data_IF_929475201742
#
_entry.id   IF_929475201742
#
_cell.length_a   1.000
_cell.length_b   1.000
_cell.length_c   1.000
_cell.angle_alpha   90.00
_cell.angle_beta   90.00
_cell.angle_gamma   90.00
#
_symmetry.space_group_name_H-M   'P 1'
#
loop_
_entity.id
_entity.type
_entity.pdbx_description
1 polymer ?
#
# COMPACT_ATOMS: atom_id res chain seq x y z
N UNK A 1 6.28 -15.87 16.79
CA UNK A 1 7.39 -14.56 16.47
C UNK A 1 6.00 -13.80 15.87
N UNK A 2 5.12 -12.64 16.77
CA UNK A 2 4.68 -11.70 15.62
C UNK A 2 5.67 -10.71 15.44
N UNK A 3 5.83 -10.23 13.86
CA UNK A 3 6.28 -9.39 13.40
C UNK A 3 6.03 -7.97 13.92
N UNK A 4 7.08 -7.18 13.73
CA UNK A 4 6.61 -5.95 14.79
C UNK A 4 6.25 -5.06 13.52
N UNK A 5 4.81 -4.25 13.27
CA UNK A 5 4.34 -4.17 12.51
C UNK A 5 4.06 -2.66 12.67
N UNK A 6 4.96 -1.65 12.05
CA UNK A 6 5.01 0.24 12.20
C UNK A 6 4.34 1.09 11.37
N UNK A 7 3.67 1.70 11.49
CA UNK A 7 3.15 3.02 10.34
C UNK A 7 3.03 4.19 11.13
N UNK A 8 3.55 4.83 9.97
CA UNK A 8 4.19 6.01 10.13
C UNK A 8 3.69 7.01 9.40
N UNK A 9 2.96 8.55 9.89
CA UNK A 9 2.00 9.12 9.13
C UNK A 9 2.80 10.78 9.31
N UNK A 10 3.37 11.82 8.26
CA UNK A 10 4.03 12.96 8.41
C UNK A 10 3.28 13.30 7.18
N UNK A 11 1.83 14.41 7.82
CA UNK A 11 1.99 15.12 7.04
C UNK A 11 2.54 16.38 6.05
N UNK A 12 3.65 16.35 6.53
CA UNK A 12 5.14 17.23 5.83
C UNK A 12 6.48 16.98 5.92
N UNK A 13 6.07 16.17 4.11
CA UNK A 13 7.70 15.36 3.98
C UNK A 13 8.97 16.36 3.69
N UNK A 14 8.52 17.97 3.83
CA UNK A 14 10.06 18.39 4.17
C UNK A 14 10.96 17.96 5.27
N UNK A 15 9.40 17.64 6.77
CA UNK A 15 10.37 17.46 7.62
C UNK A 15 11.14 16.13 7.43
N UNK A 16 11.03 15.18 6.68
CA UNK A 16 11.33 13.69 6.22
C UNK A 16 12.64 13.83 6.09
N UNK A 17 12.80 14.92 4.63
CA UNK A 17 13.63 15.29 4.25
C UNK A 17 15.12 15.56 5.21
N UNK A 18 14.48 16.75 5.64
CA UNK A 18 15.14 17.10 6.87
C UNK A 18 16.21 16.11 7.86
N UNK A 19 15.77 15.49 8.44
CA UNK A 19 15.85 14.68 9.44
C UNK A 19 16.77 13.67 8.36
N UNK A 20 16.27 13.04 7.45
CA UNK A 20 17.51 11.76 6.68
C UNK A 20 18.74 12.92 6.58
N UNK A 21 18.59 14.13 6.18
CA UNK A 21 19.88 14.70 5.48
C UNK A 21 20.56 14.96 7.11
N UNK A 22 20.10 15.22 8.36
CA UNK A 22 21.24 15.54 9.44
C UNK A 22 21.60 14.10 10.03
N UNK A 23 20.33 12.88 9.95
CA UNK A 23 20.80 11.80 10.43
C UNK A 23 22.13 11.08 9.63
N UNK A 24 22.26 11.55 8.81
CA UNK A 24 23.47 11.05 8.15
C UNK A 24 22.98 9.19 7.71
N UNK A 25 21.67 8.93 7.83
CA UNK A 25 21.09 7.84 7.65
C UNK A 25 19.90 7.67 6.27
N UNK A 26 20.71 7.37 5.81
CA UNK A 26 19.63 6.78 4.24
C UNK A 26 18.56 5.96 4.76
N UNK A 27 17.53 6.23 4.93
CA UNK A 27 16.16 5.27 5.08
C UNK A 27 15.48 5.05 3.94
N UNK A 28 15.89 5.26 2.69
CA UNK A 28 15.53 5.14 1.52
C UNK A 28 15.82 3.56 1.43
N UNK A 29 17.03 2.76 1.86
CA UNK A 29 17.39 1.17 1.97
C UNK A 29 16.06 0.35 3.07
N UNK A 30 15.86 1.08 4.10
CA UNK A 30 14.98 0.71 4.98
C UNK A 30 13.70 0.20 4.48
N UNK A 31 13.23 1.31 3.94
CA UNK A 31 12.21 1.41 3.19
C UNK A 31 11.75 0.64 2.36
N UNK A 32 13.04 0.33 1.40
CA UNK A 32 13.01 -0.70 0.48
C UNK A 32 12.62 -2.24 0.78
N UNK A 33 13.37 -2.35 1.85
CA UNK A 33 13.85 -3.37 2.94
C UNK A 33 11.99 -4.11 3.57
N UNK A 34 11.84 -2.90 3.99
CA UNK A 34 9.87 -2.99 4.77
C UNK A 34 9.07 -2.73 3.09
N UNK A 35 9.41 -2.52 2.13
CA UNK A 35 8.38 -2.93 1.09
C UNK A 35 8.67 -4.32 0.69
N UNK A 36 9.48 -5.29 0.38
CA UNK A 36 9.92 -6.28 0.15
C UNK A 36 9.86 -7.49 0.87
N UNK A 37 9.32 -6.60 2.39
CA UNK A 37 9.14 -7.41 3.83
C UNK A 37 10.25 -8.66 4.15
N UNK A 38 11.97 -8.08 3.94
CA UNK A 38 12.54 -9.02 4.08
C UNK A 38 13.38 -8.35 5.92
N UNK A 39 14.46 -9.04 5.92
CA UNK A 39 15.20 -8.84 7.32
C UNK A 39 15.74 -7.58 7.19
N UNK A 40 15.94 -7.34 8.43
CA UNK A 40 16.79 -5.78 8.44
C UNK A 40 17.54 -5.92 9.98
N UNK A 41 18.76 -5.80 9.67
CA UNK A 41 19.91 -6.06 10.57
C UNK A 41 20.44 -4.86 10.63
N UNK A 42 21.42 -3.90 11.50
CA UNK A 42 21.46 -3.23 12.20
C UNK A 42 23.10 -4.20 13.27
N UNK A 43 24.12 -3.82 12.83
CA UNK A 43 25.19 -4.05 14.02
C UNK A 43 25.64 -2.10 14.40
N UNK A 44 26.15 -2.23 15.47
CA UNK A 44 26.45 -0.86 16.23
C UNK A 44 28.07 -1.23 16.05
N UNK A 45 28.96 -0.50 15.72
CA UNK A 45 30.45 -0.51 16.62
C UNK A 45 30.34 -0.11 17.34
N UNK A 46 29.48 0.53 18.26
CA UNK A 46 30.06 1.24 19.78
C UNK A 46 29.63 -0.12 20.85
N UNK A 47 30.18 -0.39 21.82
CA UNK A 47 29.94 -1.27 22.97
C UNK A 47 28.35 -0.91 23.61
N UNK A 48 28.06 0.54 23.39
CA UNK A 48 26.51 1.11 24.07
C UNK A 48 25.41 1.29 22.94
N UNK A 49 25.64 1.23 22.19
CA UNK A 49 25.05 0.90 20.80
C UNK A 49 24.15 -0.44 20.34
N UNK A 50 22.60 -0.33 20.69
CA UNK A 50 21.74 -1.31 20.29
C UNK A 50 21.99 -2.03 18.99
N UNK A 51 22.20 -3.58 18.96
CA UNK A 51 22.17 -4.00 17.62
C UNK A 51 20.73 -4.98 17.70
N UNK A 52 20.65 -4.18 16.60
CA UNK A 52 18.73 -4.42 16.10
C UNK A 52 18.53 -5.78 15.09
N UNK A 53 17.91 -6.47 15.41
CA UNK A 53 17.86 -7.42 14.19
C UNK A 53 16.14 -7.85 14.80
N UNK A 54 15.51 -7.63 12.82
CA UNK A 54 14.13 -7.81 12.83
C UNK A 54 14.29 -8.70 11.55
N UNK A 55 13.77 -9.76 11.97
CA UNK A 55 13.23 -11.07 10.49
C UNK A 55 12.08 -10.42 9.49
N UNK A 56 11.34 -9.73 10.33
CA UNK A 56 10.61 -9.40 8.76
C UNK A 56 10.60 -7.98 9.25
N UNK A 57 10.49 -6.92 8.68
CA UNK A 57 10.55 -5.43 8.98
C UNK A 57 9.07 -5.50 8.17
N UNK A 58 8.15 -4.61 8.63
CA UNK A 58 7.12 -4.46 8.01
C UNK A 58 6.22 -3.03 8.99
N UNK A 59 6.77 -2.36 7.88
CA UNK A 59 6.86 -0.58 8.27
C UNK A 59 5.82 0.16 6.99
N UNK A 60 4.79 0.52 7.29
CA UNK A 60 3.78 1.37 6.12
C UNK A 60 4.12 2.95 6.39
N UNK A 61 4.42 3.48 5.51
CA UNK A 61 4.60 5.27 5.66
C UNK A 61 3.67 5.75 4.54
N UNK A 62 3.17 6.75 5.74
CA UNK A 62 2.15 7.44 4.27
C UNK A 62 2.99 9.35 4.47
N UNK A 63 2.88 9.77 3.78
CA UNK A 63 3.93 11.31 3.57
C UNK A 63 2.94 12.30 3.14
N UNK A 64 2.50 13.52 3.36
CA UNK A 64 2.16 14.46 2.49
C UNK A 64 2.90 15.12 2.02
N UNK A 65 2.89 16.03 0.97
CA UNK A 65 3.51 17.36 0.57
C UNK A 65 3.07 17.74 -0.65
N UNK A 66 3.78 18.94 -1.19
CA UNK A 66 3.83 19.33 -2.21
C UNK A 66 4.85 18.49 -3.16
N UNK A 67 4.46 18.48 -4.50
CA UNK A 67 5.52 18.29 -5.55
C UNK A 67 7.31 18.12 -5.48
N UNK A 68 7.86 19.63 -4.51
CA UNK A 68 9.32 19.63 -4.24
C UNK A 68 9.65 18.94 -3.14
N UNK A 69 8.04 19.11 -2.14
CA UNK A 69 8.86 17.97 -1.12
C UNK A 69 9.25 16.75 -1.40
N UNK A 70 8.62 16.22 -2.19
CA UNK A 70 8.80 14.77 -2.70
C UNK A 70 9.73 14.82 -3.33
N UNK A 71 10.26 15.62 -4.78
CA UNK A 71 11.59 15.40 -4.76
C UNK A 71 13.01 15.70 -3.84
N UNK A 72 12.45 16.77 -2.46
CA UNK A 72 13.25 16.41 -1.94
C UNK A 72 13.43 14.86 -1.24
N UNK A 73 12.44 14.42 -1.12
CA UNK A 73 12.34 12.80 -0.13
C UNK A 73 13.28 11.68 -1.27
N UNK A 74 12.94 11.64 -2.76
CA UNK A 74 13.29 10.93 -3.84
C UNK A 74 14.53 11.70 -4.65
N UNK A 75 15.54 11.46 -3.96
CA UNK A 75 16.72 12.17 -4.62
C UNK A 75 17.36 11.31 -5.50
N UNK A 76 17.12 10.50 -5.49
CA UNK A 76 17.96 9.59 -6.57
C UNK A 76 16.65 8.42 -6.88
N UNK A 77 16.34 8.43 -8.53
CA UNK A 77 15.68 8.18 -9.25
C UNK A 77 16.50 6.23 -9.61
N UNK A 78 17.33 6.42 -9.48
CA UNK A 78 18.16 5.10 -9.71
C UNK A 78 18.37 3.55 -8.73
N UNK A 79 18.24 4.22 -8.00
CA UNK A 79 18.04 3.71 -6.43
C UNK A 79 17.25 2.78 -6.56
N UNK A 80 15.63 2.34 -7.25
CA UNK A 80 14.39 2.01 -7.14
C UNK A 80 13.59 2.34 -6.02
N UNK A 81 13.76 3.21 -4.76
CA UNK A 81 12.94 4.04 -3.91
C UNK A 81 11.99 4.38 -4.28
N UNK A 82 11.91 5.12 -5.27
CA UNK A 82 10.59 5.89 -5.54
C UNK A 82 9.73 4.79 -6.28
N UNK A 83 10.00 3.56 -7.22
CA UNK A 83 9.26 2.55 -7.39
C UNK A 83 8.40 2.09 -7.11
N UNK A 84 8.74 2.18 -5.60
CA UNK A 84 8.50 1.38 -4.43
C UNK A 84 7.15 2.45 -3.83
N UNK A 85 6.75 3.12 -3.84
CA UNK A 85 5.99 4.40 -3.43
C UNK A 85 4.86 4.49 -4.63
N UNK A 86 3.84 4.19 -3.47
CA UNK A 86 2.40 4.60 -4.73
C UNK A 86 2.00 6.21 -4.38
N UNK A 87 1.56 6.84 -5.31
CA UNK A 87 1.67 8.27 -5.39
C UNK A 87 -0.14 8.65 -5.54
N UNK A 88 -0.61 9.35 -4.82
CA UNK A 88 -1.93 9.99 -4.93
C UNK A 88 -1.81 11.40 -5.24
N UNK A 89 -2.09 12.01 -5.72
CA UNK A 89 -2.51 13.66 -6.08
C UNK A 89 -3.82 13.94 -5.77
N UNK A 90 -3.88 14.95 -4.80
CA UNK A 90 -5.06 15.51 -4.70
C UNK A 90 -5.40 16.43 -5.80
N UNK A 91 -6.74 16.56 -6.14
CA UNK A 91 -7.40 17.22 -6.78
C UNK A 91 -6.67 18.47 -7.12
N UNK A 92 -6.67 19.09 -7.79
CA UNK A 92 -6.38 20.84 -7.98
C UNK A 92 -7.60 21.90 -7.94
N UNK A 93 -8.04 22.19 -6.32
CA UNK A 93 -9.30 23.02 -6.24
C UNK A 93 -8.76 24.68 -6.44
N UNK A 94 -7.54 25.42 -6.61
CA UNK A 94 -7.13 26.44 -6.80
C UNK A 94 -8.45 27.31 -7.00
N UNK A 95 -9.30 27.18 -7.75
CA UNK A 95 -10.16 28.07 -8.38
C UNK A 95 -11.58 27.51 -8.09
N UNK A 96 -11.94 26.51 -6.88
CA UNK A 96 -13.46 26.60 -6.23
C UNK A 96 -13.67 26.89 -5.40
N UNK A 97 -14.75 27.51 -5.33
CA UNK A 97 -15.44 28.11 -4.34
C UNK A 97 -15.11 27.20 -3.02
N UNK A 98 -14.88 27.85 -1.77
CA UNK A 98 -14.85 27.50 -0.58
C UNK A 98 -16.35 27.00 -0.24
N UNK A 99 -16.64 25.60 -0.38
CA UNK A 99 -17.89 25.18 0.11
C UNK A 99 -18.05 25.06 1.41
N UNK A 100 -18.81 25.32 1.97
CA UNK A 100 -19.02 24.56 3.53
C UNK A 100 -19.25 23.22 3.83
N UNK A 101 -19.03 22.35 2.53
CA UNK A 101 -18.68 21.19 2.63
C UNK A 101 -17.39 20.47 2.88
N UNK A 102 -16.89 20.49 3.95
CA UNK A 102 -15.52 20.01 3.68
C UNK A 102 -15.97 18.41 3.41
N UNK A 103 -14.97 17.49 3.45
CA UNK A 103 -14.88 16.25 3.18
C UNK A 103 -14.69 15.70 4.62
N UNK A 104 -15.57 15.99 5.70
CA UNK A 104 -15.49 15.27 6.98
C UNK A 104 -16.18 13.70 6.89
N UNK A 105 -15.53 13.07 7.32
CA UNK A 105 -16.52 11.38 7.30
C UNK A 105 -17.50 11.94 8.21
N UNK A 106 -18.45 10.89 7.58
CA UNK A 106 -19.97 11.01 8.93
C UNK A 106 -19.55 10.30 10.65
N UNK A 107 -19.96 10.23 11.16
CA UNK A 107 -19.48 9.44 12.01
C UNK A 107 -20.36 8.13 11.56
N UNK A 108 -21.06 7.79 10.46
CA UNK A 108 -21.73 6.56 10.45
C UNK A 108 -20.52 5.66 9.54
N UNK A 109 -19.61 6.66 8.98
CA UNK A 109 -18.59 5.97 8.16
C UNK A 109 -17.58 5.72 8.83
N UNK A 110 -17.13 6.96 9.74
CA UNK A 110 -16.17 6.33 10.72
C UNK A 110 -16.09 5.11 11.40
N UNK A 111 -17.39 5.21 12.21
CA UNK A 111 -17.61 3.76 12.37
C UNK A 111 -17.84 2.55 11.31
N UNK A 112 -18.04 2.66 10.36
CA UNK A 112 -18.24 1.41 9.44
C UNK A 112 -16.06 1.41 8.91
N UNK A 113 -16.12 1.82 9.09
CA UNK A 113 -14.12 2.35 8.90
C UNK A 113 -13.60 1.26 10.04
N UNK A 114 -14.07 1.22 11.63
CA UNK A 114 -14.07 0.70 12.65
C UNK A 114 -13.84 -0.40 12.58
N UNK A 115 -15.38 -0.54 12.58
CA UNK A 115 -16.20 -2.17 12.34
C UNK A 115 -14.75 -3.46 11.19
N UNK A 116 -14.66 -2.44 10.25
CA UNK A 116 -14.16 -3.16 9.00
C UNK A 116 -12.29 -3.73 9.94
N UNK A 117 -11.89 -1.81 10.38
CA UNK A 117 -10.17 -2.88 10.59
C UNK A 117 -10.24 -3.37 11.68
N UNK A 118 -11.48 -3.23 12.81
CA UNK A 118 -11.35 -4.92 13.72
C UNK A 118 -11.61 -6.36 12.99
N UNK A 119 -12.28 -6.34 12.05
CA UNK A 119 -12.12 -7.46 11.32
C UNK A 119 -10.94 -8.26 10.59
N UNK A 120 -10.32 -6.97 10.25
CA UNK A 120 -9.00 -7.42 9.09
C UNK A 120 -8.06 -8.20 9.66
N UNK A 121 -7.30 -8.13 11.03
CA UNK A 121 -6.49 -9.06 11.77
C UNK A 121 -7.23 -10.68 11.36
N UNK A 122 -8.58 -10.60 11.41
CA UNK A 122 -8.81 -12.40 11.55
C UNK A 122 -8.88 -12.81 10.36
N UNK A 123 -8.01 -11.84 8.94
CA UNK A 123 -8.16 -12.40 7.33
C UNK A 123 -6.99 -12.20 7.51
N UNK A 124 -6.17 -12.65 7.99
CA UNK A 124 -4.39 -12.88 7.98
C UNK A 124 -4.06 -14.38 7.45
N UNK A 125 -3.51 -14.45 6.72
CA UNK A 125 -2.75 -15.31 5.68
C UNK A 125 -2.52 -15.52 4.20
N UNK A 126 -1.93 -16.27 3.93
CA UNK A 126 -1.73 -16.53 2.33
C UNK A 126 -3.34 -16.93 1.33
N UNK A 127 -2.92 -16.39 0.36
CA UNK A 127 -4.55 -16.57 -0.47
C UNK A 127 -4.02 -16.41 -1.96
N UNK A 128 -4.10 -17.13 -2.67
CA UNK A 128 -4.00 -17.05 -4.14
C UNK A 128 -5.14 -16.40 -4.75
N UNK A 129 -4.90 -15.65 -5.76
CA UNK A 129 -5.87 -14.84 -6.93
C UNK A 129 -5.53 -15.03 -8.45
N UNK A 130 -6.15 -16.13 -8.73
CA UNK A 130 -5.29 -16.25 -9.92
C UNK A 130 -6.24 -15.17 -11.11
N UNK A 131 -6.88 -14.79 -10.89
CA UNK A 131 -8.08 -13.71 -11.86
C UNK A 131 -7.06 -12.26 -12.30
N UNK A 132 -6.92 -12.37 -10.53
CA UNK A 132 -6.17 -10.97 -10.35
C UNK A 132 -4.74 -10.92 -10.87
N UNK A 133 -4.07 -11.95 -10.55
CA UNK A 133 -2.13 -12.21 -11.35
C UNK A 133 -2.37 -11.76 -12.33
N UNK A 134 -3.64 -12.92 -13.58
CA UNK A 134 -3.64 -12.70 -14.58
C UNK A 134 -3.52 -11.37 -15.65
N UNK A 135 -4.34 -10.52 -14.64
CA UNK A 135 -4.34 -9.35 -15.00
C UNK A 135 -3.77 -8.51 -15.09
N UNK A 136 -2.43 -9.04 -13.77
CA UNK A 136 -1.39 -7.89 -13.63
C UNK A 136 -0.30 -8.65 -14.76
N UNK A 137 0.02 -9.83 -15.33
CA UNK A 137 0.34 -10.55 -16.03
C UNK A 137 -0.14 -9.49 -17.68
N UNK A 138 -1.36 -9.66 -17.82
CA UNK A 138 -1.75 -8.88 -19.18
C UNK A 138 -1.18 -7.62 -19.22
N UNK A 139 -1.26 -6.82 -18.00
CA UNK A 139 -0.89 -5.53 -17.90
C UNK A 139 0.04 -5.22 -18.41
N UNK A 140 1.53 -5.98 -17.60
CA UNK A 140 2.93 -5.97 -17.89
C UNK A 140 3.07 -6.39 -19.10
N UNK A 141 2.60 -7.16 -20.14
CA UNK A 141 2.63 -7.29 -21.27
C UNK A 141 2.34 -6.29 -22.18
N UNK A 142 1.18 -5.15 -21.72
CA UNK A 142 0.62 -4.35 -22.30
C UNK A 142 2.02 -3.49 -22.43
N UNK A 143 2.04 -3.12 -21.19
CA UNK A 143 2.81 -1.86 -20.77
C UNK A 143 4.59 -1.93 -21.26
N UNK A 144 4.89 -3.08 -21.78
CA UNK A 144 6.13 -3.80 -22.60
C UNK A 144 5.83 -3.41 -23.65
N UNK A 145 4.87 -4.00 -24.26
CA UNK A 145 4.59 -3.31 -25.77
C UNK A 145 4.63 -1.86 -26.41
N UNK A 146 3.88 -1.02 -25.43
CA UNK A 146 3.77 0.15 -25.21
C UNK A 146 5.45 1.00 -25.14
N UNK A 147 6.22 0.69 -24.05
CA UNK A 147 7.36 0.96 -23.80
C UNK A 147 8.30 0.63 -24.99
N UNK A 148 8.42 -0.32 -25.53
CA UNK A 148 9.19 -1.01 -26.66
C UNK A 148 8.88 0.17 -27.63
N UNK A 149 8.00 0.60 -28.16
CA UNK A 149 7.75 1.41 -29.12
C UNK A 149 8.46 3.35 -29.19
N UNK A 150 8.04 3.31 -27.67
CA UNK A 150 8.35 4.75 -27.41
C UNK A 150 9.80 5.11 -27.16
N UNK A 151 10.92 3.82 -26.63
CA UNK A 151 11.87 3.56 -25.94
C UNK A 151 12.30 4.17 -24.75
N UNK A 152 10.99 3.89 -23.85
CA UNK A 152 10.66 4.41 -22.67
C UNK A 152 11.60 3.38 -21.60
N UNK A 153 12.87 3.04 -21.20
CA UNK A 153 13.08 2.10 -19.92
C UNK A 153 12.72 2.89 -18.43
N UNK A 154 12.86 3.94 -18.58
CA UNK A 154 12.30 3.90 -16.96
C UNK A 154 11.01 3.66 -16.92
N UNK A 155 10.04 3.72 -17.81
CA UNK A 155 8.35 3.24 -17.41
C UNK A 155 8.68 1.53 -17.56
N UNK A 156 9.42 1.54 -18.47
CA UNK A 156 9.48 -0.27 -18.99
C UNK A 156 10.09 -1.04 -17.66
N UNK A 157 11.25 -0.18 -16.75
CA UNK A 157 11.52 -0.74 -15.62
C UNK A 157 10.28 -0.69 -14.24
N UNK A 158 9.88 0.43 -14.16
CA UNK A 158 8.73 0.98 -12.96
C UNK A 158 7.76 -0.22 -12.60
N UNK A 159 7.33 -0.81 -14.20
CA UNK A 159 6.24 -1.74 -14.42
C UNK A 159 5.99 -3.14 -13.39
N UNK A 160 7.54 -3.79 -12.96
CA UNK A 160 8.22 -4.67 -12.60
C UNK A 160 7.34 -4.23 -10.65
N UNK A 161 7.39 -3.16 -10.41
CA UNK A 161 7.21 -2.48 -9.14
C UNK A 161 5.48 -1.90 -8.62
N UNK A 162 5.32 -1.65 -10.51
CA UNK A 162 3.91 -0.88 -9.91
C UNK A 162 2.60 -2.21 -10.04
N UNK A 163 3.34 -3.30 -10.72
CA UNK A 163 2.02 -4.05 -11.29
C UNK A 163 1.95 -5.48 -9.50
N UNK A 164 2.93 -5.37 -8.85
CA UNK A 164 2.79 -5.92 -7.33
C UNK A 164 1.79 -5.03 -6.17
N UNK A 165 2.55 -3.46 -6.31
CA UNK A 165 1.56 -2.62 -5.84
C UNK A 165 0.13 -2.44 -5.86
N UNK A 166 0.01 -2.15 -6.97
CA UNK A 166 -1.43 -2.43 -7.56
C UNK A 166 -2.40 -3.75 -7.10
N UNK A 167 -1.69 -4.69 -7.28
CA UNK A 167 -2.11 -5.79 -6.36
C UNK A 167 -2.22 -5.69 -5.27
N UNK A 168 -1.47 -5.57 -4.50
CA UNK A 168 -1.35 -5.21 -2.69
C UNK A 168 -2.52 -4.23 -2.94
N UNK A 169 -2.50 -3.33 -3.69
CA UNK A 169 -3.90 -2.62 -3.41
C UNK A 169 -5.40 -2.96 -3.75
N UNK A 170 -5.09 -3.85 -4.59
CA UNK A 170 -6.44 -4.53 -4.69
C UNK A 170 -6.84 -6.11 -4.08
N UNK A 171 -5.76 -6.54 -3.38
CA UNK A 171 -6.29 -7.17 -2.26
C UNK A 171 -6.73 -6.93 -0.92
N UNK A 172 -6.50 -5.46 -0.61
CA UNK A 172 -6.58 -4.46 0.41
C UNK A 172 -8.22 -4.34 0.49
N UNK A 173 -8.23 -3.62 -1.15
CA UNK A 173 -9.90 -3.34 -1.34
C UNK A 173 -10.63 -4.66 -1.35
N UNK A 174 -9.76 -5.69 -1.44
CA UNK A 174 -11.24 -6.80 -1.72
C UNK A 174 -11.54 -7.52 0.00
N UNK A 175 -10.55 -7.78 0.78
CA UNK A 175 -10.81 -7.33 1.97
C UNK A 175 -11.59 -6.71 2.97
N UNK A 176 -11.20 -5.34 2.80
CA UNK A 176 -12.34 -4.55 3.37
C UNK A 176 -13.68 -4.86 2.58
N UNK A 177 -14.20 -5.09 1.41
CA UNK A 177 -15.89 -5.62 0.75
C UNK A 177 -15.95 -6.81 1.27
N UNK A 178 -14.95 -7.92 1.99
CA UNK A 178 -15.13 -9.03 2.43
C UNK A 178 -15.48 -9.03 3.67
N UNK A 179 -15.05 -7.85 4.78
CA UNK A 179 -15.54 -8.08 5.83
C UNK A 179 -16.56 -6.88 6.30
N UNK A 180 -16.93 -5.90 4.79
CA UNK A 180 -18.25 -5.02 4.63
C UNK A 180 -19.25 -5.94 4.60
N UNK A 181 -19.35 -7.14 3.50
CA UNK A 181 -20.15 -8.06 3.64
C UNK A 181 -20.52 -9.05 4.43
N UNK A 182 -19.35 -9.38 5.55
CA UNK A 182 -19.85 -10.13 6.56
C UNK A 182 -20.53 -9.28 7.67
N UNK A 183 -20.06 -7.96 7.67
CA UNK A 183 -20.93 -7.13 8.83
C UNK A 183 -22.12 -6.83 8.04
N UNK A 184 -22.55 -6.59 6.83
CA UNK A 184 -24.14 -6.42 6.52
C UNK A 184 -24.99 -7.45 6.70
N UNK A 185 -24.27 -8.78 6.46
CA UNK A 185 -25.22 -9.79 6.46
C UNK A 185 -25.04 -10.36 8.60
N UNK A 186 -24.51 -9.96 9.28
CA UNK A 186 -24.29 -10.84 10.17
C UNK A 186 -23.88 -9.90 11.74
N UNK A 187 -24.19 -8.53 11.41
CA UNK A 187 -23.14 -7.86 12.01
C UNK A 187 -22.05 -8.12 12.72
N UNK A 188 -20.97 -6.96 13.41
CA UNK A 188 -19.68 -7.14 13.55
C UNK A 188 -19.75 -8.25 14.49
N UNK A 189 -20.25 -8.70 15.99
CA UNK A 189 -20.13 -9.49 16.36
C UNK A 189 -20.02 -10.94 15.94
N UNK A 190 -21.41 -11.53 15.13
CA UNK A 190 -21.48 -12.17 13.87
C UNK A 190 -20.42 -12.76 13.03
N UNK A 191 -20.11 -11.54 12.54
CA UNK A 191 -18.86 -11.75 12.06
C UNK A 191 -17.10 -12.50 12.05
N UNK A 192 -16.97 -11.56 12.98
CA UNK A 192 -16.05 -12.12 14.06
C UNK A 192 -15.99 -13.12 14.69
N UNK A 193 -17.29 -14.27 14.64
CA UNK A 193 -17.68 -15.62 15.08
C UNK A 193 -17.52 -16.38 14.51
N UNK A 194 -18.07 -15.72 13.33
CA UNK A 194 -17.94 -16.21 12.21
C UNK A 194 -16.34 -16.78 11.40
N UNK A 195 -15.84 -15.58 11.74
CA UNK A 195 -13.92 -15.88 11.11
C UNK A 195 -13.33 -16.54 11.85
N UNK A 196 -13.53 -16.54 13.33
CA UNK A 196 -12.81 -17.23 14.32
C UNK A 196 -13.42 -18.74 14.13
N UNK A 197 -14.59 -19.43 14.00
CA UNK A 197 -14.87 -20.67 13.77
C UNK A 197 -14.49 -21.24 12.46
N UNK A 198 -14.34 -20.57 11.43
CA UNK A 198 -14.21 -20.58 9.83
C UNK A 198 -13.16 -19.94 9.58
N UNK A 199 -11.59 -19.81 9.71
CA UNK A 199 -10.73 -19.04 9.48
C UNK A 199 -10.59 -19.16 7.90
N UNK A 200 -10.89 -20.23 6.89
CA UNK A 200 -10.78 -20.12 5.40
C UNK A 200 -12.06 -19.57 4.99
N UNK A 201 -12.92 -18.88 5.55
CA UNK A 201 -14.33 -18.34 5.31
C UNK A 201 -14.24 -16.81 4.47
N UNK A 202 -12.63 -16.30 4.77
CA UNK A 202 -12.69 -15.47 4.27
C UNK A 202 -11.80 -15.34 2.60
N UNK A 203 -11.03 -16.52 2.47
CA UNK A 203 -9.89 -16.95 1.36
C UNK A 203 -11.51 -17.32 0.23
N UNK A 204 -12.34 -18.12 0.41
CA UNK A 204 -13.44 -18.08 -0.20
C UNK A 204 -14.37 -17.37 -0.93
N UNK A 205 -14.22 -16.35 0.06
CA UNK A 205 -15.49 -14.98 -0.04
C UNK A 205 -14.38 -14.10 -1.13
N UNK A 206 -13.06 -14.13 -0.92
CA UNK A 206 -12.28 -13.17 -1.68
C UNK A 206 -12.10 -13.79 -3.23
N UNK A 207 -11.84 -14.83 -3.08
CA UNK A 207 -11.84 -15.47 -4.68
C UNK A 207 -12.70 -15.12 -5.41
N UNK A 208 -14.08 -15.38 -5.21
CA UNK A 208 -15.31 -14.58 -5.67
C UNK A 208 -15.57 -13.24 -5.69
N UNK A 209 -14.52 -12.40 -4.95
CA UNK A 209 -14.32 -10.67 -5.56
C UNK A 209 -13.50 -10.65 -7.12
N UNK A 210 -13.27 -11.60 -7.65
CA UNK A 210 -12.21 -11.76 -9.23
C UNK A 210 -13.47 -11.26 -10.23
N UNK A 211 -14.45 -10.42 -9.99
CA UNK A 211 -15.35 -10.50 -10.98
C UNK A 211 -15.02 -9.04 -12.32
N UNK A 212 -14.73 -8.95 -13.16
CA UNK A 212 -14.25 -8.54 -14.21
C UNK A 212 -14.47 -6.79 -14.61
N UNK A 213 -15.76 -6.37 -13.40
CA UNK A 213 -15.75 -5.14 -13.12
C UNK A 213 -15.07 -4.41 -12.88
N UNK A 214 -14.66 -5.49 -11.20
CA UNK A 214 -13.66 -5.09 -10.39
C UNK A 214 -12.24 -5.03 -10.62
N UNK A 215 -12.34 -5.47 -11.44
CA UNK A 215 -10.82 -6.22 -11.90
C UNK A 215 -10.40 -5.29 -13.01
N UNK A 216 -10.92 -4.29 -13.26
CA UNK A 216 -10.90 -3.20 -14.59
C UNK A 216 -10.45 -2.13 -13.85
N UNK A 217 -10.77 -1.93 -12.05
CA UNK A 217 -10.05 -1.30 -11.38
C UNK A 217 -8.46 -1.15 -11.82
N UNK A 218 -7.72 -2.69 -11.47
CA UNK A 218 -6.76 -2.67 -11.82
C UNK A 218 -5.47 -2.20 -12.91
N UNK A 219 -6.50 -2.05 -14.00
CA UNK A 219 -5.46 -0.95 -15.30
C UNK A 219 -5.44 0.46 -13.97
N UNK A 220 -7.17 0.80 -13.98
CA UNK A 220 -6.61 2.30 -14.04
C UNK A 220 -5.79 2.55 -12.52
N UNK A 221 -6.01 1.88 -11.39
CA UNK A 221 -5.02 2.14 -10.59
C UNK A 221 -3.44 2.28 -10.99
N UNK A 222 -3.45 0.71 -12.02
CA UNK A 222 -1.62 0.45 -12.42
C UNK A 222 -1.44 1.47 -13.36
N UNK A 223 -2.45 1.96 -14.38
CA UNK A 223 -1.73 3.32 -15.21
C UNK A 223 -1.68 4.58 -14.31
N UNK A 224 -2.15 5.13 -13.48
CA UNK A 224 -2.31 6.26 -12.75
C UNK A 224 -0.80 6.24 -11.91
N UNK A 225 -0.22 5.18 -11.66
CA UNK A 225 0.76 4.39 -10.59
C UNK A 225 1.91 5.03 -11.85
N UNK A 226 1.89 4.95 -13.43
CA UNK A 226 3.14 4.34 -14.20
C UNK A 226 3.24 6.16 -14.84
#
# INVERSE_FOLDING_TARGET
>A
TGGLHAFSFTPEADTVAQKWRSAMSDFSVMLRQAYDGTCYEREARSADAVNVHIDRLLWNVVMCGTPDALYRVVTNYTDGFQSRIALARTPDNTFQPLTENLHVLTDKQRERIRQIAHLLPLMAGEVVLPKLEARGRQWLERVRLETMKDDDKVKARQRFRICPTTMRMMTCLMLCRVAGQLIDRHGVAGAETRLKQQPGLWKEMIVKQQQPSFLAAFDVLADYQI
#
